data_IF_707697695942
#
_entry.id   IF_707697695942
#
_cell.length_a   1.000
_cell.length_b   1.000
_cell.length_c   1.000
_cell.angle_alpha   90.00
_cell.angle_beta   90.00
_cell.angle_gamma   90.00
#
_symmetry.space_group_name_H-M   'P 1'
#
loop_
_entity.id
_entity.type
_entity.pdbx_description
1 polymer ?
#
# COMPACT_ATOMS: atom_id res chain seq x y z
N UNK A 1 4.40 -7.24 -9.35
CA UNK A 1 4.86 -7.13 -8.47
C UNK A 1 4.44 -8.12 -7.18
N UNK A 2 5.66 -8.38 -6.49
CA UNK A 2 5.58 -9.71 -5.71
C UNK A 2 4.51 -9.14 -4.36
N UNK A 3 4.49 -9.82 -2.96
CA UNK A 3 4.18 -9.32 -1.48
C UNK A 3 5.41 -8.83 -0.72
N UNK A 4 6.88 -9.25 -0.94
CA UNK A 4 8.25 -8.45 -0.46
C UNK A 4 8.15 -7.37 -0.92
N UNK A 5 7.97 -7.01 -2.51
CA UNK A 5 7.98 -5.66 -3.17
C UNK A 5 6.69 -4.65 -2.71
N UNK A 6 5.87 -5.12 -2.00
CA UNK A 6 4.88 -4.11 -1.85
C UNK A 6 5.12 -4.20 -0.01
N UNK A 7 6.17 -4.26 0.65
CA UNK A 7 6.63 -4.70 1.81
C UNK A 7 7.48 -3.76 2.03
N UNK A 8 8.46 -3.48 0.85
CA UNK A 8 9.89 -2.77 1.02
C UNK A 8 8.95 -1.32 -0.01
N UNK A 9 7.99 -1.32 -0.82
CA UNK A 9 7.41 -0.30 -0.72
C UNK A 9 6.62 0.64 0.34
N UNK A 10 5.98 0.04 0.85
CA UNK A 10 5.13 -0.12 1.92
C UNK A 10 6.12 1.06 3.31
N UNK A 11 7.45 0.36 3.08
CA UNK A 11 8.59 0.80 3.97
C UNK A 11 9.02 1.95 3.61
N UNK A 12 9.78 2.59 2.46
CA UNK A 12 9.49 3.87 1.54
C UNK A 12 9.08 4.82 2.06
N UNK A 13 7.51 4.54 1.66
CA UNK A 13 6.22 5.15 2.14
C UNK A 13 6.23 5.70 3.47
N UNK A 14 6.82 5.03 4.24
CA UNK A 14 6.47 5.16 5.65
C UNK A 14 5.62 4.47 6.38
N UNK A 15 4.44 3.50 5.50
CA UNK A 15 3.14 3.11 5.96
C UNK A 15 3.37 1.53 6.43
N UNK A 16 2.24 1.59 7.29
CA UNK A 16 2.09 0.17 7.73
C UNK A 16 0.89 -0.73 6.91
N UNK A 17 1.00 -2.23 7.17
CA UNK A 17 0.11 -3.04 6.12
C UNK A 17 -1.61 -2.75 6.47
N UNK A 18 -1.50 -1.81 8.23
CA UNK A 18 -2.85 -1.92 8.33
C UNK A 18 -3.32 -0.33 7.71
N UNK A 19 -1.91 0.59 7.35
CA UNK A 19 -2.96 1.72 6.45
C UNK A 19 -2.79 1.52 5.15
N UNK A 20 -2.28 0.21 4.84
CA UNK A 20 -2.65 0.10 3.36
C UNK A 20 -4.11 -0.49 3.29
N UNK A 21 -4.26 -1.67 4.39
CA UNK A 21 -6.11 -1.91 4.22
C UNK A 21 -6.84 -1.26 4.40
N UNK A 22 -6.56 -0.50 5.25
CA UNK A 22 -7.67 0.56 5.24
C UNK A 22 -7.92 1.58 3.61
N UNK A 23 -6.73 1.74 3.02
CA UNK A 23 -6.01 3.01 1.75
C UNK A 23 -7.33 1.65 0.71
N UNK A 24 -7.08 0.34 0.34
CA UNK A 24 -7.57 -0.46 -0.19
C UNK A 24 -8.55 -1.03 0.10
N UNK A 25 -9.45 -0.48 1.45
CA UNK A 25 -10.46 -1.58 1.41
C UNK A 25 -10.43 -2.58 1.80
N UNK A 26 -9.54 -3.32 2.03
CA UNK A 26 -9.44 -4.94 1.96
C UNK A 26 -8.88 -5.42 3.69
N UNK A 27 -9.18 -6.13 4.06
CA UNK A 27 -8.54 -6.64 5.77
C UNK A 27 -7.28 -6.95 5.51
N UNK A 28 -6.33 -6.61 7.05
CA UNK A 28 -4.73 -6.68 6.83
C UNK A 28 -4.91 -8.42 6.42
N UNK A 29 -5.27 -9.46 6.89
CA UNK A 29 -5.32 -10.92 6.77
C UNK A 29 -5.53 -11.08 5.44
N UNK A 30 -6.53 -10.44 4.54
CA UNK A 30 -6.26 -10.25 3.03
C UNK A 30 -5.23 -10.27 2.14
N UNK A 31 -4.61 -9.01 2.79
CA UNK A 31 -3.07 -8.99 2.14
C UNK A 31 -2.14 -9.59 2.87
N UNK A 32 -2.15 -10.59 3.98
CA UNK A 32 -0.86 -11.26 4.45
C UNK A 32 -1.24 -12.59 3.38
N UNK A 33 -2.42 -12.92 3.30
CA UNK A 33 -2.48 -13.79 2.29
C UNK A 33 -1.47 -14.10 1.07
N UNK A 34 -1.32 -12.55 0.47
CA UNK A 34 -0.36 -12.66 -0.79
C UNK A 34 0.85 -12.86 -0.31
N UNK A 35 1.10 -13.13 0.25
CA UNK A 35 2.30 -13.79 1.06
C UNK A 35 3.00 -15.45 0.15
N UNK A 36 1.34 -16.40 0.02
CA UNK A 36 1.51 -17.59 -0.44
C UNK A 36 0.66 -17.59 -2.47
N UNK A 37 1.35 -16.23 -2.64
CA UNK A 37 0.50 -15.73 -4.19
C UNK A 37 2.19 -15.38 -4.89
N UNK A 38 1.83 -15.32 -6.19
CA UNK A 38 3.21 -14.90 -6.87
C UNK A 38 3.35 -14.04 -7.00
N UNK A 39 1.95 -12.80 -7.39
CA UNK A 39 1.51 -12.01 -7.68
C UNK A 39 0.68 -11.24 -6.80
N UNK A 40 0.73 -10.00 -6.22
CA UNK A 40 -0.34 -9.22 -5.68
C UNK A 40 -1.27 -8.40 -6.60
N UNK A 41 -2.51 -8.35 -6.28
CA UNK A 41 -3.48 -8.12 -7.38
C UNK A 41 -3.19 -5.98 -7.81
N UNK A 42 -3.02 -6.83 -9.62
CA UNK A 42 -2.79 -5.61 -10.57
C UNK A 42 -2.93 -4.16 -9.92
N UNK A 43 -4.11 -3.99 -9.47
CA UNK A 43 -5.01 -2.65 -9.46
C UNK A 43 -3.94 -1.98 -7.73
N UNK A 44 -3.27 -3.04 -6.65
CA UNK A 44 -2.67 -2.88 -5.64
C UNK A 44 -1.34 -1.91 -6.45
N UNK A 45 -0.95 -2.87 -7.30
CA UNK A 45 0.65 -2.45 -7.27
C UNK A 45 0.76 -1.04 -8.17
N UNK A 46 -0.29 -1.09 -9.48
CA UNK A 46 -0.67 0.15 -9.69
C UNK A 46 -1.00 1.74 -8.67
N UNK A 47 -1.56 0.97 -7.22
CA UNK A 47 -1.71 2.02 -6.78
C UNK A 47 -0.47 2.40 -5.35
N UNK A 48 0.35 1.51 -5.52
CA UNK A 48 1.63 1.90 -4.99
C UNK A 48 2.55 2.21 -5.72
N UNK A 49 2.46 2.25 -6.90
CA UNK A 49 3.10 3.25 -7.81
C UNK A 49 3.04 4.15 -8.01
N UNK A 50 1.48 4.62 -8.28
CA UNK A 50 1.19 6.05 -7.97
C UNK A 50 1.80 6.73 -6.92
N UNK A 51 1.49 6.31 -5.81
CA UNK A 51 2.28 6.77 -4.32
C UNK A 51 3.17 6.98 -4.29
N UNK A 52 4.48 6.33 -5.07
CA UNK A 52 5.83 6.48 -5.00
C UNK A 52 6.01 8.01 -5.98
N UNK A 53 5.22 7.88 -6.81
CA UNK A 53 6.04 9.16 -8.15
C UNK A 53 5.15 10.36 -7.37
N UNK A 54 4.14 9.88 -6.74
CA UNK A 54 3.80 11.47 -6.04
C UNK A 54 5.24 12.24 -4.91
N UNK A 55 4.50 13.70 -5.14
CA UNK A 55 6.00 14.32 -4.17
C UNK A 55 5.54 14.26 -2.88
N UNK A 56 6.59 14.14 -2.01
CA UNK A 56 6.02 13.70 -0.59
C UNK A 56 5.36 14.43 -0.05
N UNK A 57 5.16 16.06 -0.03
CA UNK A 57 4.23 16.42 0.53
C UNK A 57 2.49 16.26 -0.06
N UNK A 58 2.50 16.33 -1.34
CA UNK A 58 1.11 15.81 -1.69
C UNK A 58 0.56 14.16 -1.12
N UNK A 59 1.85 13.21 -1.36
CA UNK A 59 1.53 12.01 -1.16
C UNK A 59 1.10 11.82 0.94
N UNK A 60 1.92 12.85 1.51
CA UNK A 60 1.65 12.93 3.24
C UNK A 60 0.55 13.66 3.62
N UNK A 61 -0.15 14.80 2.64
CA UNK A 61 -1.73 15.20 2.61
C UNK A 61 -2.75 14.09 2.27
N UNK A 62 -2.63 13.36 1.65
CA UNK A 62 -3.21 12.57 0.73
C UNK A 62 -3.19 11.35 1.80
N UNK A 63 -2.48 10.44 1.97
CA UNK A 63 -2.32 9.94 3.74
C UNK A 63 -3.10 10.28 4.63
N UNK A 64 -3.07 11.42 4.99
CA UNK A 64 -3.16 12.03 5.92
C UNK A 64 -4.87 11.77 5.86
N UNK A 65 -5.35 12.68 5.05
CA UNK A 65 -6.99 12.67 4.58
C UNK A 65 -7.63 11.40 4.35
N UNK A 66 -6.93 10.07 4.25
CA UNK A 66 -7.60 9.09 4.33
C UNK A 66 -7.21 8.02 5.18
N UNK A 67 -6.28 8.09 5.90
CA UNK A 67 -6.03 7.58 7.53
C UNK A 67 -6.54 8.32 8.36
N UNK A 68 -7.19 9.87 9.16
CA UNK A 68 -7.56 10.33 10.02
C UNK A 68 -9.01 10.00 9.86
N UNK A 69 -9.63 9.36 9.53
CA UNK A 69 -11.33 8.63 9.45
C UNK A 69 -11.07 6.93 10.64
#
# INVERSE_FOLDING_TARGET
MTYIDVRKTLKTLRIRVKDLSVLIGMTEQGIVRWKNREEVPKRVAEYLEILTLLPAEERDKYLHKKLAN
#
